data_IF_017989822200
#
_entry.id   IF_017989822200
#
_cell.length_a   1.000
_cell.length_b   1.000
_cell.length_c   1.000
_cell.angle_alpha   90.00
_cell.angle_beta   90.00
_cell.angle_gamma   90.00
#
_symmetry.space_group_name_H-M   'P 1'
#
loop_
_entity.id
_entity.type
_entity.pdbx_description
1 polymer ?
#
# COMPACT_ATOMS: atom_id res chain seq x y z
N UNK A 1 51.49 31.38 3.97
CA UNK A 1 52.86 30.81 4.55
C UNK A 1 51.78 29.47 5.12
N UNK A 2 52.02 28.77 4.63
CA UNK A 2 52.40 27.09 5.53
C UNK A 2 50.26 26.63 5.12
N UNK A 3 49.79 25.69 4.88
CA UNK A 3 50.32 24.49 4.14
C UNK A 3 49.39 23.49 3.65
N UNK A 4 50.24 22.98 2.40
CA UNK A 4 49.41 21.87 1.69
C UNK A 4 49.10 20.56 2.51
N UNK A 5 47.77 20.10 2.78
CA UNK A 5 47.83 18.76 2.37
C UNK A 5 46.24 18.14 1.27
N UNK A 6 47.18 17.95 0.03
CA UNK A 6 46.33 17.32 -0.98
C UNK A 6 46.39 15.46 -0.37
N UNK A 7 45.49 15.24 -0.33
CA UNK A 7 45.27 13.68 -0.50
C UNK A 7 44.73 13.42 -1.63
N UNK A 8 44.98 12.88 -2.75
CA UNK A 8 44.23 11.95 -3.94
C UNK A 8 44.42 10.99 -3.52
N UNK A 9 43.55 10.30 -3.51
CA UNK A 9 43.44 8.52 -3.87
C UNK A 9 42.73 8.49 -4.71
N UNK A 10 42.92 8.30 -6.21
CA UNK A 10 42.46 7.77 -6.89
C UNK A 10 42.52 6.30 -7.01
N UNK A 11 41.14 5.59 -7.34
CA UNK A 11 40.80 4.42 -7.75
C UNK A 11 39.35 3.90 -7.72
N UNK A 12 39.05 4.16 -8.93
CA UNK A 12 37.57 3.83 -9.48
C UNK A 12 36.42 2.68 -8.75
N UNK A 13 35.25 2.60 -8.72
CA UNK A 13 34.90 1.27 -8.10
C UNK A 13 33.40 1.76 -7.81
N UNK A 14 32.66 1.59 -9.48
CA UNK A 14 31.29 2.25 -9.37
C UNK A 14 30.49 1.28 -8.73
N UNK A 15 29.91 1.77 -7.47
CA UNK A 15 28.48 0.28 -6.77
C UNK A 15 27.95 1.53 -6.83
N UNK A 16 27.32 1.81 -8.43
CA UNK A 16 25.71 2.45 -8.32
C UNK A 16 24.67 1.55 -7.79
N UNK A 17 24.69 0.77 -6.79
CA UNK A 17 22.92 0.18 -6.81
C UNK A 17 22.41 0.69 -5.55
N UNK A 18 21.20 0.75 -6.02
CA UNK A 18 19.83 0.91 -4.85
C UNK A 18 19.93 2.37 -4.03
N UNK A 19 19.25 2.86 -5.05
CA UNK A 19 18.72 4.59 -4.50
C UNK A 19 16.92 4.39 -4.94
N UNK A 20 16.63 3.11 -5.41
CA UNK A 20 15.29 2.58 -5.89
C UNK A 20 14.39 1.36 -5.25
N UNK A 21 14.30 2.08 -3.89
CA UNK A 21 13.67 1.02 -3.24
C UNK A 21 13.52 1.36 -1.74
N UNK A 22 12.14 1.57 -0.41
CA UNK A 22 12.23 2.12 0.44
C UNK A 22 12.01 3.25 1.39
N UNK A 23 11.21 4.15 0.16
CA UNK A 23 10.67 4.88 0.83
C UNK A 23 8.82 4.94 0.66
N UNK A 24 7.89 4.00 1.54
CA UNK A 24 6.93 4.23 1.28
C UNK A 24 6.37 5.89 0.90
N UNK A 25 5.78 6.18 0.03
CA UNK A 25 5.26 7.19 -0.45
C UNK A 25 4.67 7.94 0.82
N UNK A 26 4.74 9.32 1.11
CA UNK A 26 4.01 10.23 1.87
C UNK A 26 3.19 10.34 1.22
N UNK A 27 1.68 10.28 1.75
CA UNK A 27 -0.05 9.76 1.63
C UNK A 27 -0.25 11.38 0.96
N UNK A 28 -0.16 10.82 -0.87
CA UNK A 28 0.11 11.92 -1.22
C UNK A 28 -1.29 12.92 -1.60
N UNK A 29 -2.08 12.28 -1.58
CA UNK A 29 -3.74 13.14 -1.84
C UNK A 29 -3.63 14.34 -1.02
N UNK A 30 -3.22 13.95 0.60
CA UNK A 30 -3.41 15.15 1.98
C UNK A 30 -1.75 15.79 1.44
N UNK A 31 -1.02 15.21 0.98
CA UNK A 31 0.57 16.27 1.29
C UNK A 31 0.31 17.27 -0.29
N UNK A 32 -0.28 16.99 -0.87
CA UNK A 32 -0.53 18.35 -2.19
C UNK A 32 -1.43 19.08 -1.64
N UNK A 33 -2.82 18.85 -0.91
CA UNK A 33 -3.19 19.44 -0.55
C UNK A 33 -2.45 20.68 0.54
N UNK A 34 -1.76 20.17 1.38
CA UNK A 34 -0.94 20.54 2.37
C UNK A 34 0.10 21.53 1.70
N UNK A 35 1.00 21.37 0.82
CA UNK A 35 1.68 22.03 0.25
C UNK A 35 1.39 22.84 -0.81
N UNK A 36 0.21 22.96 -1.45
CA UNK A 36 -0.44 23.25 -2.59
C UNK A 36 0.15 23.34 -3.85
N UNK A 37 -0.87 23.83 -4.66
CA UNK A 37 -0.35 23.75 -6.14
C UNK A 37 0.87 24.28 -6.44
N UNK A 38 1.25 25.53 -6.55
CA UNK A 38 1.84 26.33 -7.09
C UNK A 38 3.59 25.93 -6.74
N UNK A 39 3.33 25.21 -5.66
CA UNK A 39 4.73 24.64 -4.95
C UNK A 39 5.02 23.19 -5.83
N UNK A 40 4.05 22.23 -5.68
CA UNK A 40 4.29 20.75 -6.03
C UNK A 40 3.58 20.26 -7.96
N UNK A 41 3.22 21.57 -8.55
CA UNK A 41 2.89 21.63 -9.62
C UNK A 41 4.11 20.65 -10.48
N UNK A 42 3.84 19.90 -11.46
CA UNK A 42 4.49 18.78 -12.45
C UNK A 42 4.78 17.55 -11.55
N UNK A 43 4.96 17.18 -10.38
CA UNK A 43 5.29 16.46 -9.56
C UNK A 43 4.62 15.19 -10.53
N UNK A 44 5.37 14.18 -10.51
CA UNK A 44 5.11 13.06 -10.64
C UNK A 44 4.99 12.34 -9.76
N UNK A 45 3.79 11.11 -9.28
CA UNK A 45 3.64 10.61 -8.35
C UNK A 45 2.87 8.82 -8.84
N UNK A 46 3.00 8.41 -8.01
CA UNK A 46 2.19 7.07 -8.03
C UNK A 46 1.28 6.65 -7.12
N UNK A 47 -0.08 6.48 -7.19
CA UNK A 47 -1.03 6.16 -6.43
C UNK A 47 -2.24 4.97 -7.29
N UNK A 48 -3.05 4.15 -6.20
CA UNK A 48 -3.24 3.42 -6.81
C UNK A 48 -4.89 3.80 -6.54
N UNK A 49 -5.47 5.15 -6.61
CA UNK A 49 -6.53 5.34 -6.22
C UNK A 49 -6.76 7.18 -6.43
N UNK A 50 -7.85 7.49 -7.16
CA UNK A 50 -7.85 9.00 -7.59
C UNK A 50 -9.40 9.14 -7.30
N UNK A 51 -9.87 10.09 -6.58
CA UNK A 51 -11.55 10.15 -6.25
C UNK A 51 -12.38 11.13 -7.73
N UNK A 52 -11.31 11.16 -8.86
CA UNK A 52 -12.10 11.56 -9.92
C UNK A 52 -11.75 11.16 -11.50
N UNK A 53 -11.09 9.84 -10.53
CA UNK A 53 -10.84 8.28 -11.92
C UNK A 53 -12.08 8.64 -12.51
N UNK A 54 -12.38 7.94 -12.07
CA UNK A 54 -14.25 7.56 -12.88
C UNK A 54 -15.38 7.40 -12.14
N UNK A 55 -16.76 6.71 -12.85
CA UNK A 55 -17.90 7.25 -12.09
C UNK A 55 -17.77 6.65 -10.72
N UNK A 56 -17.26 5.83 -10.46
CA UNK A 56 -17.77 5.14 -9.28
C UNK A 56 -16.59 5.66 -8.33
N UNK A 57 -15.87 6.41 -8.76
CA UNK A 57 -14.87 6.60 -7.42
C UNK A 57 -15.77 7.91 -6.88
N UNK A 58 -16.10 8.70 -8.30
CA UNK A 58 -16.75 9.67 -7.66
C UNK A 58 -18.17 9.84 -6.87
N UNK A 59 -19.18 8.50 -6.78
CA UNK A 59 -19.69 8.18 -6.54
C UNK A 59 -19.40 7.73 -5.07
N UNK A 60 -18.36 6.72 -4.89
CA UNK A 60 -17.73 6.23 -3.78
C UNK A 60 -17.68 7.36 -2.91
N UNK A 61 -16.72 8.92 -3.00
CA UNK A 61 -15.89 9.70 -2.68
C UNK A 61 -17.50 10.19 -2.27
N UNK A 62 -18.62 10.61 -2.94
CA UNK A 62 -19.66 11.34 -2.49
C UNK A 62 -20.21 10.89 -1.39
N UNK A 63 -20.36 9.47 -1.48
CA UNK A 63 -20.37 9.01 0.37
C UNK A 63 -19.61 9.06 1.43
N UNK A 64 -18.44 8.95 0.97
CA UNK A 64 -17.26 9.22 1.96
C UNK A 64 -17.44 10.86 2.29
N UNK A 65 -17.86 11.98 1.42
CA UNK A 65 -17.70 13.25 1.91
C UNK A 65 -19.30 13.79 3.07
N UNK A 66 -20.43 13.05 2.59
CA UNK A 66 -21.38 13.22 3.30
C UNK A 66 -21.61 12.89 4.85
N UNK A 67 -20.09 12.00 5.19
CA UNK A 67 -19.99 11.67 6.28
C UNK A 67 -18.69 12.60 7.08
N UNK A 68 -17.72 12.62 6.38
CA UNK A 68 -16.22 13.39 6.25
C UNK A 68 -16.01 14.43 5.25
N UNK A 69 -16.26 15.38 5.67
CA UNK A 69 -15.74 16.70 4.26
C UNK A 69 -14.55 16.77 3.90
N UNK A 70 -13.97 16.23 3.19
CA UNK A 70 -12.43 15.75 2.94
C UNK A 70 -12.28 14.86 1.86
N UNK A 71 -11.55 14.97 1.02
CA UNK A 71 -11.26 13.93 -0.15
C UNK A 71 -10.32 12.89 0.31
N UNK A 72 -11.00 11.61 0.19
CA UNK A 72 -10.53 10.65 0.74
C UNK A 72 -8.86 10.34 0.03
N UNK A 73 -8.01 9.74 0.69
CA UNK A 73 -7.10 8.96 0.44
C UNK A 73 -6.77 8.04 -0.17
N UNK A 74 -5.76 7.05 -0.81
CA UNK A 74 -5.72 6.02 -1.42
C UNK A 74 -5.43 5.00 -0.06
N UNK A 75 -4.80 5.72 1.30
CA UNK A 75 -4.82 4.95 1.96
C UNK A 75 -6.19 4.65 2.72
N UNK A 76 -7.28 5.68 2.26
CA UNK A 76 -8.73 5.65 3.42
C UNK A 76 -9.70 4.45 2.20
N UNK A 77 -9.14 4.81 1.28
CA UNK A 77 -9.60 3.69 0.30
C UNK A 77 -9.49 2.68 0.00
N UNK A 78 -8.53 2.44 0.37
CA UNK A 78 -7.02 1.02 0.91
C UNK A 78 -7.72 0.48 2.02
N UNK A 79 -7.91 0.93 2.80
CA UNK A 79 -8.77 0.27 4.42
C UNK A 79 -9.82 -0.31 4.08
N UNK A 80 -11.07 0.86 2.86
CA UNK A 80 -11.73 0.23 3.03
C UNK A 80 -12.38 -1.12 2.00
N UNK A 81 -11.42 -0.68 0.87
CA UNK A 81 -11.31 -2.01 -0.21
C UNK A 81 -10.77 -3.72 0.89
N UNK A 82 -9.68 -3.40 2.02
CA UNK A 82 -9.27 -4.76 2.65
C UNK A 82 -10.25 -5.07 3.73
N UNK A 83 -10.97 -3.75 4.42
CA UNK A 83 -12.15 -4.76 4.80
C UNK A 83 -13.10 -4.94 4.40
N UNK A 84 -13.98 -5.01 3.16
CA UNK A 84 -14.60 -5.07 2.60
C UNK A 84 -14.48 -6.83 2.00
N UNK A 85 -13.44 -6.81 1.23
CA UNK A 85 -12.73 -7.97 0.59
C UNK A 85 -12.42 -8.90 1.90
N UNK A 86 -12.30 -8.78 2.75
CA UNK A 86 -11.80 -9.16 4.52
C UNK A 86 -13.76 -9.95 4.45
N UNK A 87 -14.32 -9.37 4.64
CA UNK A 87 -16.14 -9.72 5.22
C UNK A 87 -16.69 -10.42 4.25
N UNK A 88 -16.35 -10.13 2.81
CA UNK A 88 -16.66 -11.03 1.74
C UNK A 88 -16.10 -12.50 1.78
N UNK A 89 -14.93 -12.78 2.29
CA UNK A 89 -14.29 -13.89 2.67
C UNK A 89 -15.12 -14.23 3.45
N UNK A 90 -14.95 -13.48 4.42
CA UNK A 90 -15.41 -14.38 6.10
C UNK A 90 -16.67 -15.16 5.75
N UNK A 91 -17.70 -14.67 4.94
CA UNK A 91 -18.86 -14.68 4.76
C UNK A 91 -19.18 -15.74 3.50
N UNK A 92 -18.00 -16.14 2.89
CA UNK A 92 -17.19 -17.20 1.95
C UNK A 92 -16.97 -18.41 2.21
N UNK A 93 -16.25 -18.27 3.69
CA UNK A 93 -15.60 -19.36 4.35
C UNK A 93 -16.80 -20.31 5.64
N UNK A 94 -17.84 -18.83 6.06
CA UNK A 94 -18.63 -19.54 7.39
C UNK A 94 -17.61 -19.73 8.47
N UNK A 95 -16.63 -18.98 8.82
CA UNK A 95 -15.76 -19.06 9.73
C UNK A 95 -14.78 -17.38 9.28
N UNK A 96 -14.03 -17.10 10.14
CA UNK A 96 -12.88 -15.74 10.57
C UNK A 96 -11.44 -16.57 10.92
N UNK A 97 -10.95 -18.03 11.07
CA UNK A 97 -10.33 -18.55 11.04
C UNK A 97 -9.44 -18.82 9.78
N UNK A 98 -8.21 -19.79 9.98
CA UNK A 98 -7.51 -20.01 9.11
C UNK A 98 -8.13 -20.08 7.75
N UNK A 99 -9.44 -21.18 7.07
CA UNK A 99 -10.08 -20.97 5.61
C UNK A 99 -10.05 -19.53 5.78
N UNK A 100 -9.83 -18.40 5.89
CA UNK A 100 -10.65 -17.37 5.07
C UNK A 100 -9.38 -16.41 4.23
N UNK A 101 -7.87 -16.80 5.17
CA UNK A 101 -6.94 -16.75 4.04
C UNK A 101 -7.37 -17.23 2.64
N UNK A 102 -7.55 -18.86 2.54
CA UNK A 102 -7.71 -19.03 1.39
C UNK A 102 -8.92 -18.57 0.67
N UNK A 103 -10.12 -18.50 1.34
CA UNK A 103 -11.12 -17.55 0.49
C UNK A 103 -10.81 -16.06 0.55
N UNK A 104 -9.82 -15.54 0.84
CA UNK A 104 -9.31 -14.17 0.18
C UNK A 104 -8.50 -14.48 -1.05
N UNK A 105 -7.45 -15.28 -1.16
CA UNK A 105 -6.86 -15.19 -2.07
C UNK A 105 -7.95 -15.93 -3.31
N UNK A 106 -8.79 -17.12 -3.31
CA UNK A 106 -10.06 -17.32 -4.23
C UNK A 106 -10.40 -16.37 -4.74
N UNK A 107 -11.16 -15.28 -4.04
CA UNK A 107 -12.00 -14.36 -4.49
C UNK A 107 -11.23 -13.06 -5.18
N UNK A 108 -11.70 -12.60 -6.15
CA UNK A 108 -10.82 -11.31 -6.62
C UNK A 108 -11.30 -10.45 -5.74
N UNK A 109 -10.43 -9.28 -5.73
CA UNK A 109 -10.78 -8.43 -5.14
C UNK A 109 -11.43 -7.19 -6.70
N UNK A 110 -13.02 -6.49 -6.29
CA UNK A 110 -13.36 -6.33 -6.98
C UNK A 110 -14.20 -4.85 -6.43
N UNK A 111 -14.12 -3.64 -5.99
CA UNK A 111 -14.31 -2.79 -5.52
C UNK A 111 -13.96 -1.37 -6.19
N UNK A 112 -14.49 -0.47 -5.67
CA UNK A 112 -13.89 1.20 -5.94
C UNK A 112 -12.67 1.49 -6.63
N UNK A 113 -11.55 0.83 -5.50
CA UNK A 113 -10.18 0.98 -5.53
C UNK A 113 -9.56 0.28 -6.49
N UNK A 114 -9.80 -1.11 -6.56
CA UNK A 114 -9.44 -2.62 -7.40
C UNK A 114 -10.01 -2.96 -8.10
N UNK A 115 -9.57 -3.37 -9.59
CA UNK A 115 -10.85 -4.47 -10.00
C UNK A 115 -9.65 -5.55 -10.86
N UNK A 116 -10.37 -6.59 -10.90
CA UNK A 116 -9.37 -7.55 -11.26
C UNK A 116 -8.58 -7.71 -10.30
N UNK A 117 -8.32 -7.55 -8.95
CA UNK A 117 -7.26 -7.47 -8.01
C UNK A 117 -7.08 -8.65 -7.66
N UNK A 118 -5.58 -9.37 -7.31
CA UNK A 118 -5.47 -10.63 -7.00
C UNK A 118 -4.42 -10.79 -5.93
N UNK A 119 -4.76 -11.69 -5.21
CA UNK A 119 -4.12 -11.60 -3.31
C UNK A 119 -3.51 -13.19 -4.08
N UNK A 120 -2.27 -12.57 -4.24
CA UNK A 120 -0.61 -13.47 -4.44
C UNK A 120 -0.50 -13.93 -2.86
N UNK A 121 0.20 -15.30 -3.25
CA UNK A 121 0.40 -16.07 -2.29
C UNK A 121 1.73 -15.43 -1.13
N UNK A 122 2.65 -14.70 -1.46
CA UNK A 122 3.11 -13.75 -0.46
C UNK A 122 2.50 -12.71 -0.27
N UNK A 123 0.97 -12.93 -0.19
CA UNK A 123 0.02 -11.30 0.68
C UNK A 123 0.22 -10.32 0.31
N UNK A 124 0.66 -10.21 -1.14
CA UNK A 124 1.03 -9.00 -2.21
C UNK A 124 -0.57 -8.83 -3.34
N UNK A 125 -1.16 -7.71 -2.30
CA UNK A 125 -2.54 -7.69 -3.53
C UNK A 125 -1.80 -7.07 -4.88
N UNK A 126 -2.03 -7.74 -5.88
CA UNK A 126 -1.34 -7.56 -7.46
C UNK A 126 -2.76 -6.62 -8.11
N UNK A 127 -2.49 -5.41 -8.16
CA UNK A 127 -3.42 -4.54 -9.13
C UNK A 127 -2.68 -3.36 -9.64
N UNK A 128 -3.78 -2.59 -10.84
CA UNK A 128 -3.34 -1.74 -11.45
C UNK A 128 -2.65 -0.70 -10.36
N UNK A 129 -1.83 0.11 -11.07
CA UNK A 129 -1.09 1.17 -10.26
C UNK A 129 -1.04 2.64 -11.06
N UNK A 130 -1.37 3.85 -10.82
CA UNK A 130 -1.83 4.99 -11.69
C UNK A 130 -0.51 5.91 -11.45
N UNK A 131 -0.12 6.44 -12.91
CA UNK A 131 0.90 7.60 -12.45
C UNK A 131 0.55 8.66 -12.34
N UNK A 132 0.34 9.59 -11.92
CA UNK A 132 -0.28 10.82 -11.75
C UNK A 132 0.85 11.83 -11.92
N UNK A 133 0.15 12.79 -12.35
CA UNK A 133 1.46 14.12 -12.47
C UNK A 133 0.09 15.23 -11.55
N UNK A 134 0.77 15.94 -10.78
CA UNK A 134 0.32 17.58 -10.23
C UNK A 134 -0.32 18.43 -11.17
N UNK A 135 -1.22 18.57 -11.20
CA UNK A 135 -2.12 19.50 -12.09
C UNK A 135 -1.27 21.23 -11.88
N UNK A 136 -1.10 22.07 -12.51
CA UNK A 136 -0.92 23.24 -12.13
C UNK A 136 -2.06 24.13 -11.94
N UNK A 137 -1.78 25.15 -11.29
CA UNK A 137 -3.00 26.33 -10.41
C UNK A 137 -3.76 26.77 -11.80
N UNK A 138 -3.17 26.57 -12.99
CA UNK A 138 -4.38 26.77 -14.30
C UNK A 138 -4.94 25.99 -15.22
N UNK A 139 -4.24 24.97 -14.41
CA UNK A 139 -5.12 23.31 -14.93
C UNK A 139 -6.08 22.82 -14.23
N UNK A 140 -6.03 23.01 -12.66
CA UNK A 140 -6.96 22.82 -11.96
C UNK A 140 -8.69 23.42 -12.25
N UNK A 141 -9.37 22.71 -12.10
CA UNK A 141 -10.89 22.96 -12.10
C UNK A 141 -11.52 23.42 -10.83
N UNK A 142 -11.25 22.80 -9.50
CA UNK A 142 -11.61 22.46 -8.21
C UNK A 142 -9.96 22.86 -7.34
N UNK A 143 -10.26 23.20 -5.93
CA UNK A 143 -9.36 23.11 -4.90
C UNK A 143 -9.11 21.56 -4.80
N UNK A 144 -9.86 20.63 -5.36
CA UNK A 144 -9.49 19.34 -4.85
C UNK A 144 -9.36 18.61 -6.45
N UNK A 145 -9.27 19.21 -7.44
CA UNK A 145 -8.69 18.40 -8.60
C UNK A 145 -7.08 18.83 -8.90
N UNK A 146 -6.90 17.93 -8.37
CA UNK A 146 -4.97 18.09 -8.06
C UNK A 146 -4.27 17.39 -8.78
N UNK A 147 -4.99 15.95 -9.72
CA UNK A 147 -4.03 15.30 -10.42
C UNK A 147 -4.27 15.12 -11.76
N UNK A 148 -3.67 14.74 -12.97
CA UNK A 148 -3.89 14.74 -14.48
C UNK A 148 -3.33 13.08 -14.22
N UNK A 149 -3.89 12.36 -15.10
CA UNK A 149 -3.51 11.04 -15.41
C UNK A 149 -2.64 10.88 -16.68
N UNK A 150 -1.42 10.18 -16.70
CA UNK A 150 -0.27 10.43 -17.69
C UNK A 150 -0.57 8.72 -17.97
N UNK A 151 -0.55 7.57 -17.30
CA UNK A 151 -0.19 6.60 -17.59
C UNK A 151 -0.68 5.17 -16.49
N UNK A 152 -1.18 4.37 -16.68
CA UNK A 152 -1.68 2.63 -15.87
C UNK A 152 -0.83 2.29 -16.07
N UNK A 153 0.23 1.88 -14.91
CA UNK A 153 1.03 0.39 -15.17
C UNK A 153 0.23 -0.88 -14.28
N UNK A 154 0.27 -1.78 -15.74
CA UNK A 154 -0.87 -3.34 -14.95
C UNK A 154 -0.08 -3.76 -13.67
N UNK A 155 -0.62 -4.36 -12.96
CA UNK A 155 0.01 -4.87 -11.72
C UNK A 155 0.80 -6.43 -11.91
N UNK A 156 1.24 -6.80 -12.80
CA UNK A 156 2.38 -7.51 -12.85
C UNK A 156 3.29 -7.01 -13.43
N UNK A 157 3.44 -5.67 -14.14
CA UNK A 157 4.65 -4.71 -14.02
C UNK A 157 5.03 -4.02 -12.60
N UNK A 158 3.83 -3.71 -11.90
CA UNK A 158 3.60 -2.45 -11.07
C UNK A 158 4.51 -3.20 -9.29
N UNK A 159 4.45 -4.24 -9.40
CA UNK A 159 4.92 -5.07 -8.49
C UNK A 159 6.10 -6.05 -8.76
N UNK A 160 6.89 -6.51 -7.80
CA UNK A 160 8.09 -7.54 -7.95
C UNK A 160 8.14 -8.71 -8.67
N UNK A 161 8.21 -9.29 -9.20
CA UNK A 161 7.87 -10.80 -9.31
C UNK A 161 8.32 -11.72 -8.45
N UNK A 162 7.37 -12.87 -7.90
CA UNK A 162 7.24 -13.23 -7.18
C UNK A 162 8.32 -14.22 -6.79
N UNK A 163 9.11 -14.41 -7.48
CA UNK A 163 10.97 -15.15 -7.65
C UNK A 163 11.86 -14.12 -6.86
N UNK A 164 11.38 -12.90 -7.35
CA UNK A 164 12.19 -11.90 -7.08
C UNK A 164 12.08 -11.20 -5.02
N UNK A 165 10.93 -11.93 -5.01
CA UNK A 165 10.38 -11.52 -3.54
C UNK A 165 10.53 -11.51 -2.40
N UNK A 166 11.79 -13.16 -1.94
CA UNK A 166 12.77 -13.28 -1.15
C UNK A 166 11.92 -13.72 -0.11
N UNK A 167 10.43 -14.03 0.11
CA UNK A 167 9.67 -14.30 0.87
C UNK A 167 9.88 -15.36 1.39
N UNK A 168 10.39 -15.50 3.34
CA UNK A 168 10.33 -16.85 3.89
C UNK A 168 9.45 -17.94 3.45
N UNK A 169 8.06 -17.14 3.75
CA UNK A 169 7.04 -18.32 3.27
C UNK A 169 6.41 -18.46 2.29
N UNK A 170 7.17 -18.41 0.89
CA UNK A 170 7.29 -19.19 -0.10
C UNK A 170 8.49 -19.56 -0.25
N UNK A 171 9.78 -19.71 -0.04
CA UNK A 171 10.69 -20.44 -0.32
C UNK A 171 10.93 -21.65 0.88
N UNK A 172 10.32 -21.37 2.46
CA UNK A 172 10.30 -22.57 3.05
C UNK A 172 9.17 -23.72 2.51
N UNK A 173 8.27 -23.36 1.87
CA UNK A 173 7.26 -24.54 1.19
C UNK A 173 8.22 -25.33 0.67
N UNK A 174 9.17 -25.39 -0.20
CA UNK A 174 9.79 -26.34 -0.53
C UNK A 174 10.81 -27.49 0.73
N UNK A 175 10.34 -27.27 2.15
CA UNK A 175 10.87 -27.14 3.17
C UNK A 175 9.61 -28.32 3.83
N UNK A 176 8.49 -27.62 3.54
CA UNK A 176 6.87 -27.51 4.82
C UNK A 176 6.70 -29.14 4.17
N UNK A 177 6.58 -29.60 3.59
CA UNK A 177 6.70 -31.28 3.55
C UNK A 177 6.98 -32.14 4.80
N UNK A 178 8.00 -31.52 5.26
CA UNK A 178 8.61 -32.02 6.64
C UNK A 178 8.07 -31.04 7.83
N UNK A 179 7.72 -30.61 8.53
CA UNK A 179 7.01 -29.31 9.16
C UNK A 179 5.70 -29.23 9.25
N UNK A 180 5.83 -30.20 9.88
CA UNK A 180 4.45 -30.42 10.56
C UNK A 180 4.70 -30.18 12.00
N UNK A 181 5.21 -28.73 12.53
CA UNK A 181 5.47 -28.48 13.83
C UNK A 181 3.98 -28.70 14.37
N UNK A 182 3.43 -30.08 15.47
CA UNK A 182 2.08 -29.95 16.17
C UNK A 182 2.29 -28.79 16.55
N UNK A 183 1.09 -28.04 16.83
CA UNK A 183 0.59 -27.45 17.71
C UNK A 183 0.01 -27.60 19.35
N UNK A 184 1.71 -28.16 19.11
CA UNK A 184 2.09 -28.66 21.06
C UNK A 184 1.52 -27.23 21.74
N UNK A 185 1.27 -27.14 22.46
CA UNK A 185 0.44 -26.23 23.73
C UNK A 185 0.78 -24.86 23.54
N UNK A 186 -0.96 -24.29 23.33
CA UNK A 186 -1.17 -23.38 24.24
C UNK A 186 -1.51 -23.87 25.58
N UNK A 187 -0.97 -22.73 26.21
CA UNK A 187 -0.83 -22.89 27.62
C UNK A 187 -2.32 -22.49 28.27
N UNK A 188 -3.16 -23.60 29.02
CA UNK A 188 -4.55 -23.59 28.90
C UNK A 188 -4.79 -22.14 30.26
N UNK A 189 -4.10 -21.46 30.71
CA UNK A 189 -4.33 -20.06 31.64
C UNK A 189 -4.73 -18.58 30.81
N UNK A 190 -4.61 -18.76 29.12
CA UNK A 190 -5.31 -17.45 28.66
C UNK A 190 -6.37 -17.05 29.28
N UNK A 191 -6.46 -16.51 30.45
CA UNK A 191 -7.88 -15.60 30.88
C UNK A 191 -7.51 -14.61 29.55
N UNK A 192 -8.82 -14.28 29.56
CA UNK A 192 -9.22 -12.89 28.85
C UNK A 192 -9.54 -11.98 29.69
N UNK A 193 -8.36 -11.01 30.20
CA UNK A 193 -8.33 -9.92 30.97
C UNK A 193 -7.39 -9.15 31.60
N UNK A 194 -6.53 -9.15 30.94
CA UNK A 194 -4.97 -7.97 31.25
C UNK A 194 -5.33 -6.82 30.27
N UNK A 195 -6.04 -6.03 30.08
CA UNK A 195 -5.67 -4.22 30.05
C UNK A 195 -5.51 -4.06 31.22
N UNK A 196 -3.96 -3.90 31.46
CA UNK A 196 -3.75 -3.34 32.44
C UNK A 196 -3.39 -1.54 31.87
N UNK A 197 -4.10 -1.08 32.61
CA UNK A 197 -3.67 0.63 32.20
C UNK A 197 -2.75 1.17 32.76
N UNK A 198 -1.96 1.93 32.01
CA UNK A 198 -0.63 2.56 31.98
C UNK A 198 -0.78 3.28 32.78
N UNK A 199 -0.81 3.57 33.89
CA UNK A 199 -1.20 4.47 35.21
C UNK A 199 0.29 4.96 35.62
N UNK A 200 0.62 6.27 35.56
CA UNK A 200 1.30 7.42 36.24
C UNK A 200 2.85 6.74 36.33
N UNK A 201 3.77 7.37 35.81
CA UNK A 201 5.43 7.43 36.88
C UNK A 201 5.57 9.04 36.65
N UNK A 202 5.65 9.20 37.79
CA UNK A 202 6.53 10.11 38.38
C UNK A 202 7.93 9.89 38.39
#
# INVERSE_FOLDING_TARGET
MFGCVLVVSRGRGLLAHRTHQDSPPPSLALDVNSLTLPVVQGLVLTEAFYWDQNDETRAWTKRFRAKRDKIPSMLTAGAYSAVNHYLKAVQAAGTDEEAVMAKMREIPVNDVMTKNGKLREDGRLVRDMYLFQVKSPQESKSKDDTYKLLATVPGDEADRPLRDGKCPYISDRSGLTGIRRPLAGRPSNWQAGAWRTVEGRE
#
